data_IF_289320058249
#
_entry.id   IF_289320058249
#
_cell.length_a   1.000
_cell.length_b   1.000
_cell.length_c   1.000
_cell.angle_alpha   90.00
_cell.angle_beta   90.00
_cell.angle_gamma   90.00
#
_symmetry.space_group_name_H-M   'P 1'
#
loop_
_entity.id
_entity.type
_entity.pdbx_description
1 polymer ?
#
# COMPACT_ATOMS: atom_id res chain seq x y z
N UNK A 1 9.66 9.17 2.70
CA UNK A 1 10.22 9.69 4.57
C UNK A 1 11.05 11.01 4.47
N UNK A 2 12.01 11.20 3.36
CA UNK A 2 12.99 12.66 3.62
C UNK A 2 12.11 13.97 3.02
N UNK A 3 10.51 13.59 2.29
CA UNK A 3 10.05 14.65 1.86
C UNK A 3 8.78 14.98 3.43
N UNK A 4 8.87 13.85 4.15
CA UNK A 4 7.52 14.29 5.69
C UNK A 4 8.71 14.92 6.42
N UNK A 5 9.71 14.69 6.38
CA UNK A 5 10.70 15.89 7.61
C UNK A 5 10.93 17.24 7.22
N UNK A 6 10.95 17.30 5.98
CA UNK A 6 10.79 18.57 5.52
C UNK A 6 9.92 19.11 5.12
N UNK A 7 8.48 18.51 5.16
CA UNK A 7 7.22 19.11 5.36
C UNK A 7 7.01 19.08 7.10
N UNK A 8 7.93 18.58 7.74
CA UNK A 8 7.04 18.82 9.08
C UNK A 8 6.17 17.77 9.79
N UNK A 9 5.75 16.57 8.51
CA UNK A 9 4.25 16.03 8.47
C UNK A 9 5.14 14.75 9.33
N UNK A 10 3.68 14.48 10.23
CA UNK A 10 4.04 12.42 10.35
C UNK A 10 4.08 11.40 9.32
N UNK A 11 5.05 10.39 8.88
CA UNK A 11 5.20 9.69 7.96
C UNK A 11 4.77 8.47 8.74
N UNK A 12 3.72 7.43 7.76
CA UNK A 12 3.33 6.08 8.39
C UNK A 12 3.45 5.48 7.10
N UNK A 13 3.89 3.82 7.16
CA UNK A 13 4.21 2.46 6.34
C UNK A 13 4.09 1.76 7.13
N UNK A 14 5.32 0.87 8.01
CA UNK A 14 4.70 -0.51 8.37
C UNK A 14 4.45 0.21 10.05
N UNK A 15 4.12 0.97 10.58
CA UNK A 15 3.54 1.70 11.72
C UNK A 15 1.94 1.12 11.50
N UNK A 16 1.03 1.02 10.31
CA UNK A 16 0.05 0.61 10.44
C UNK A 16 -0.39 -0.46 10.58
N UNK A 17 0.62 -1.32 10.08
CA UNK A 17 0.41 -2.70 11.20
C UNK A 17 0.36 -2.69 12.34
N UNK A 18 0.94 -2.31 13.32
CA UNK A 18 1.46 -1.81 14.49
C UNK A 18 -0.32 -1.90 15.38
N UNK A 19 -0.79 -0.33 14.22
CA UNK A 19 -1.87 -0.03 14.86
C UNK A 19 -3.06 -0.71 14.44
N UNK A 20 -3.53 -1.59 13.52
CA UNK A 20 -4.09 -2.19 13.05
C UNK A 20 -4.29 -3.82 14.25
N UNK A 21 -3.16 -4.09 14.55
CA UNK A 21 -2.83 -5.01 15.59
C UNK A 21 -3.43 -5.07 16.61
N UNK A 22 -3.64 -3.68 17.50
CA UNK A 22 -3.44 -2.82 18.37
C UNK A 22 -5.52 -2.71 18.35
N UNK A 23 -5.96 -2.68 17.85
CA UNK A 23 -7.47 -2.47 16.65
C UNK A 23 -8.21 -4.15 16.68
N UNK A 24 -7.56 -4.59 16.14
CA UNK A 24 -8.12 -6.33 15.76
C UNK A 24 -7.66 -6.86 16.59
N UNK A 25 -6.71 -7.08 18.03
CA UNK A 25 -6.28 -8.28 18.70
C UNK A 25 -5.28 -9.41 17.75
N UNK A 26 -4.99 -9.26 16.45
CA UNK A 26 -4.42 -10.02 15.83
C UNK A 26 -2.94 -9.41 16.13
N UNK A 27 -2.00 -10.48 16.05
CA UNK A 27 -0.35 -10.25 16.51
C UNK A 27 0.14 -9.31 14.43
N UNK A 28 0.89 -9.08 14.64
CA UNK A 28 1.82 -8.27 13.86
C UNK A 28 2.08 -9.19 12.56
N UNK A 29 2.37 -9.99 12.79
CA UNK A 29 2.95 -11.07 12.31
C UNK A 29 1.62 -11.73 11.25
N UNK A 30 0.98 -12.06 11.95
CA UNK A 30 -0.73 -12.62 11.20
C UNK A 30 -1.00 -11.86 10.27
N UNK A 31 -1.10 -10.47 10.71
CA UNK A 31 -1.18 -9.29 10.09
C UNK A 31 -0.69 -8.85 8.76
N UNK A 32 0.45 -9.01 8.56
CA UNK A 32 1.61 -9.27 7.16
C UNK A 32 1.14 -10.36 6.48
N UNK A 33 1.28 -11.84 7.49
CA UNK A 33 1.19 -13.14 6.65
C UNK A 33 0.25 -12.93 6.40
N UNK A 34 -0.95 -12.00 6.26
CA UNK A 34 -2.48 -11.99 5.21
C UNK A 34 -2.27 -11.48 4.66
N UNK A 35 -1.77 -10.46 4.32
CA UNK A 35 -1.04 -9.29 3.55
C UNK A 35 -0.19 -10.30 1.94
N UNK A 36 0.49 -10.81 2.53
CA UNK A 36 1.43 -11.29 1.60
C UNK A 36 0.71 -13.06 1.20
N UNK A 37 -0.26 -13.23 1.32
CA UNK A 37 -1.26 -14.57 1.27
C UNK A 37 -2.06 -14.10 -0.34
N UNK A 38 -1.84 -13.14 -0.18
CA UNK A 38 -3.42 -12.72 -1.47
C UNK A 38 -2.93 -13.55 -2.88
N UNK A 39 -2.22 -14.00 -3.11
CA UNK A 39 -1.74 -14.08 -4.19
C UNK A 39 -1.62 -15.48 -4.81
N UNK A 40 -2.57 -16.63 -4.15
CA UNK A 40 -2.74 -17.77 -4.43
C UNK A 40 -4.72 -17.45 -4.59
N UNK A 41 -5.16 -16.74 -5.77
CA UNK A 41 -6.70 -16.33 -5.97
C UNK A 41 -7.34 -17.98 -5.52
N UNK A 42 -6.97 -19.03 -6.56
CA UNK A 42 -7.88 -20.50 -6.31
C UNK A 42 -7.46 -20.68 -5.07
N UNK A 43 -6.76 -20.62 -4.38
CA UNK A 43 -6.39 -21.24 -2.65
C UNK A 43 -7.48 -20.66 -1.98
N UNK A 44 -7.60 -18.83 -2.16
CA UNK A 44 -8.37 -18.01 -1.12
C UNK A 44 -9.71 -18.45 -1.66
N UNK A 45 -10.21 -18.50 -2.36
CA UNK A 45 -11.84 -18.80 -3.25
C UNK A 45 -12.46 -19.87 -2.73
N UNK A 46 -11.18 -21.50 -2.69
CA UNK A 46 -11.56 -22.58 -1.78
C UNK A 46 -11.85 -22.54 -0.45
N UNK A 47 -10.67 -21.48 0.33
CA UNK A 47 -11.08 -21.35 1.67
C UNK A 47 -12.17 -20.65 2.24
N UNK A 48 -12.44 -19.48 1.47
CA UNK A 48 -13.48 -19.03 1.89
C UNK A 48 -14.95 -19.90 1.46
N UNK A 49 -14.78 -20.34 0.36
CA UNK A 49 -16.34 -21.63 0.03
C UNK A 49 -16.04 -22.37 1.57
N UNK A 50 -14.98 -22.94 1.82
CA UNK A 50 -15.01 -23.79 3.04
C UNK A 50 -15.55 -22.80 4.47
N UNK A 51 -15.05 -21.64 4.23
CA UNK A 51 -15.94 -21.08 5.61
C UNK A 51 -17.15 -20.26 5.17
N UNK A 52 -17.79 -20.10 4.25
CA UNK A 52 -19.16 -19.86 3.75
C UNK A 52 -20.16 -21.40 4.11
N UNK A 53 -19.55 -22.08 4.32
CA UNK A 53 -20.03 -23.86 4.36
C UNK A 53 -20.02 -23.92 5.75
N UNK A 54 -19.62 -22.92 6.43
CA UNK A 54 -19.75 -22.84 8.30
C UNK A 54 -20.48 -22.28 8.49
N UNK A 55 -21.39 -22.53 9.32
CA UNK A 55 -22.39 -21.46 9.57
C UNK A 55 -21.87 -20.35 10.72
N UNK A 56 -20.57 -20.15 10.77
CA UNK A 56 -19.95 -18.74 11.07
C UNK A 56 -20.24 -17.34 10.29
N UNK A 57 -21.08 -16.57 10.34
CA UNK A 57 -20.83 -15.23 10.17
C UNK A 57 -19.59 -14.42 10.39
N UNK A 58 -18.81 -15.54 10.72
CA UNK A 58 -17.41 -14.11 10.87
C UNK A 58 -16.41 -14.02 9.51
N UNK A 59 -16.62 -12.93 9.01
CA UNK A 59 -15.86 -12.26 7.93
C UNK A 59 -14.29 -13.29 7.79
N UNK A 60 -13.55 -13.03 7.05
CA UNK A 60 -12.84 -14.48 6.62
C UNK A 60 -11.73 -12.83 6.79
N UNK A 61 -10.76 -13.46 8.14
CA UNK A 61 -9.92 -12.47 8.49
C UNK A 61 -8.94 -11.30 7.86
N UNK A 62 -8.77 -11.71 6.75
CA UNK A 62 -8.61 -10.77 5.97
C UNK A 62 -9.02 -9.38 5.91
N UNK A 63 -9.96 -9.67 5.34
CA UNK A 63 -11.72 -8.54 4.98
C UNK A 63 -11.90 -8.18 6.47
N UNK A 64 -11.76 -8.14 7.75
CA UNK A 64 -11.33 -7.72 8.74
C UNK A 64 -10.27 -6.96 9.10
N UNK A 65 -8.94 -7.21 8.71
CA UNK A 65 -7.44 -7.00 8.82
C UNK A 65 -7.70 -5.39 7.75
N UNK A 66 -8.65 -5.82 6.76
CA UNK A 66 -8.52 -4.55 6.11
C UNK A 66 -9.78 -3.61 6.49
N UNK A 67 -10.56 -3.87 6.90
CA UNK A 67 -11.25 -3.16 7.26
C UNK A 67 -10.73 -1.84 8.53
N UNK A 68 -10.08 -2.85 9.41
CA UNK A 68 -9.40 -2.32 10.32
C UNK A 68 -8.15 -1.30 9.72
N UNK A 69 -7.38 -1.74 8.71
CA UNK A 69 -6.36 -0.58 8.37
C UNK A 69 -7.20 0.34 7.30
N UNK A 70 -7.95 0.19 6.92
CA UNK A 70 -9.07 1.64 6.40
C UNK A 70 -9.50 1.93 7.56
N UNK A 71 -9.88 1.73 8.64
CA UNK A 71 -10.48 2.95 10.10
C UNK A 71 -8.75 3.53 10.04
N UNK A 72 -8.00 2.78 10.69
CA UNK A 72 -6.68 3.75 10.80
C UNK A 72 -6.09 4.62 9.80
N UNK A 73 -6.26 4.06 8.48
CA UNK A 73 -5.83 5.52 7.49
C UNK A 73 -6.78 6.43 7.77
N UNK A 74 -8.57 6.28 7.79
CA UNK A 74 -8.65 7.77 8.15
C UNK A 74 -8.20 8.39 9.12
N UNK A 75 -8.66 7.56 10.44
CA UNK A 75 -7.98 8.41 11.83
C UNK A 75 -6.70 9.15 11.64
N UNK A 76 -5.79 8.76 10.52
CA UNK A 76 -4.35 9.45 10.78
C UNK A 76 -4.77 10.65 10.32
N UNK A 77 -5.31 10.13 8.59
CA UNK A 77 -5.73 11.84 7.91
C UNK A 77 -6.79 12.52 8.59
N UNK A 78 -7.30 12.09 9.55
CA UNK A 78 -8.40 13.04 10.05
C UNK A 78 -7.47 14.47 11.15
N UNK A 79 -6.11 13.11 11.71
CA UNK A 79 -5.17 14.29 12.12
C UNK A 79 -4.41 14.93 11.60
N UNK A 80 -4.46 14.99 10.55
CA UNK A 80 -3.65 16.23 9.40
C UNK A 80 -2.47 16.28 9.13
N UNK A 81 -1.64 16.39 8.45
CA UNK A 81 -0.25 16.89 8.09
C UNK A 81 0.73 15.47 8.51
N UNK A 82 0.33 14.88 7.25
CA UNK A 82 0.85 13.02 7.35
C UNK A 82 0.60 13.02 6.04
N UNK A 83 1.57 11.87 5.45
CA UNK A 83 2.44 11.27 5.10
C UNK A 83 2.20 9.40 5.23
N UNK A 84 1.05 8.91 4.41
CA UNK A 84 0.43 7.78 4.53
C UNK A 84 0.80 7.00 2.89
N UNK A 85 1.71 5.76 3.31
CA UNK A 85 2.56 4.57 2.28
C UNK A 85 1.36 3.48 2.43
N UNK A 86 0.89 3.31 1.23
CA UNK A 86 0.14 2.15 0.50
C UNK A 86 -0.88 1.96 1.46
N UNK A 87 -1.27 0.79 1.77
CA UNK A 87 -2.58 0.07 2.48
C UNK A 87 -4.14 0.95 1.60
N UNK A 88 -4.64 0.84 0.17
CA UNK A 88 -5.09 1.11 -0.50
C UNK A 88 -5.65 2.83 -0.30
N UNK A 89 -4.58 3.54 0.58
CA UNK A 89 -4.60 4.72 1.40
C UNK A 89 -5.25 5.54 0.20
N UNK A 90 -4.79 5.56 -1.22
CA UNK A 90 -5.67 6.50 -2.54
C UNK A 90 -6.83 6.19 -2.34
N UNK A 91 -7.69 5.04 -2.35
CA UNK A 91 -8.88 4.13 -2.51
C UNK A 91 -9.97 5.29 -1.10
N UNK A 92 -9.00 4.65 0.06
CA UNK A 92 -9.68 4.88 1.35
C UNK A 92 -10.57 6.11 1.41
N UNK A 93 -9.28 7.27 1.19
CA UNK A 93 -9.34 8.69 0.97
C UNK A 93 -9.70 9.17 -0.36
N UNK A 94 -10.52 8.80 -1.35
CA UNK A 94 -10.82 9.03 -2.49
C UNK A 94 -11.30 10.39 -2.30
N UNK A 95 -12.14 10.43 -1.26
CA UNK A 95 -13.46 11.40 -1.36
C UNK A 95 -12.77 12.41 -0.55
N UNK A 96 -11.31 12.85 0.01
CA UNK A 96 -10.74 13.31 0.72
C UNK A 96 -10.76 14.89 0.44
N UNK A 97 -11.09 16.03 0.71
CA UNK A 97 -10.63 17.40 -0.10
C UNK A 97 -9.33 17.85 -0.32
N UNK A 98 -8.80 17.28 0.94
CA UNK A 98 -7.45 17.71 1.29
C UNK A 98 -6.21 16.82 1.38
N UNK A 99 -6.62 15.72 0.71
CA UNK A 99 -5.69 14.38 0.14
C UNK A 99 -5.12 14.45 -1.38
N UNK A 100 -3.82 15.05 -1.24
CA UNK A 100 -3.13 14.80 -2.63
C UNK A 100 -2.27 13.58 -2.88
N UNK A 101 -3.36 12.49 -3.53
CA UNK A 101 -2.74 10.86 -4.10
C UNK A 101 -1.56 11.27 -5.02
N UNK A 102 -0.17 10.31 -4.75
CA UNK A 102 0.42 10.10 -5.60
C UNK A 102 1.13 8.86 -5.71
N UNK A 103 1.40 8.26 -7.44
CA UNK A 103 1.79 7.05 -7.46
C UNK A 103 3.32 7.50 -8.04
N UNK A 104 3.70 6.38 -7.58
CA UNK A 104 5.43 6.43 -7.96
C UNK A 104 5.84 5.44 -8.41
N UNK A 105 6.76 5.55 -9.75
CA UNK A 105 6.48 4.98 -10.74
C UNK A 105 8.43 4.18 -10.94
N UNK A 106 8.74 3.59 -11.67
CA UNK A 106 10.48 3.18 -12.33
C UNK A 106 10.18 2.22 -13.25
N UNK A 107 11.19 2.40 -14.45
CA UNK A 107 11.50 0.90 -15.62
C UNK A 107 11.76 0.05 -14.13
N UNK A 108 11.71 -1.08 -15.01
CA UNK A 108 12.01 -2.37 -14.24
C UNK A 108 13.10 -2.68 -14.02
N UNK A 109 14.23 -2.04 -14.58
CA UNK A 109 15.69 -2.46 -14.93
C UNK A 109 15.85 -1.46 -13.30
N UNK A 110 15.49 -0.20 -13.71
CA UNK A 110 15.58 0.27 -12.16
C UNK A 110 15.41 0.00 -10.64
N UNK A 111 14.01 -0.65 -10.67
CA UNK A 111 13.91 -1.30 -9.83
C UNK A 111 14.57 -2.81 -9.39
N UNK A 112 14.57 -3.15 -10.20
CA UNK A 112 15.60 -4.52 -10.14
C UNK A 112 16.94 -4.28 -9.04
N UNK A 113 17.76 -3.32 -10.11
CA UNK A 113 19.15 -2.55 -9.63
C UNK A 113 18.77 -2.03 -7.89
N UNK A 114 17.75 -1.34 -7.54
CA UNK A 114 17.56 -0.71 -6.14
C UNK A 114 17.65 -1.80 -4.98
N UNK A 115 16.45 -2.95 -6.13
CA UNK A 115 16.38 -3.88 -5.01
C UNK A 115 17.08 -5.11 -4.88
N UNK A 116 18.11 -5.41 -5.85
CA UNK A 116 19.44 -5.93 -5.72
C UNK A 116 20.34 -5.10 -4.61
N UNK A 117 20.59 -3.97 -4.58
CA UNK A 117 21.74 -3.20 -4.06
C UNK A 117 21.17 -3.06 -2.56
N UNK A 118 19.62 -2.70 -2.66
CA UNK A 118 19.23 -2.81 -1.05
C UNK A 118 19.21 -4.35 -0.11
N UNK A 119 18.92 -5.14 -1.00
CA UNK A 119 18.83 -6.64 -0.22
C UNK A 119 20.00 -7.48 -0.77
N UNK A 120 21.54 -7.04 -1.00
CA UNK A 120 22.45 -7.72 -1.19
C UNK A 120 22.06 -8.94 -1.97
N UNK A 121 21.38 -9.10 -3.31
CA UNK A 121 21.11 -10.33 -3.92
C UNK A 121 21.34 -9.92 -5.31
N UNK A 122 21.56 -11.07 -6.40
CA UNK A 122 22.07 -11.26 -7.47
C UNK A 122 20.43 -10.22 -8.01
N UNK A 123 21.29 -9.87 -9.74
CA UNK A 123 19.90 -9.01 -10.26
C UNK A 123 18.56 -10.08 -10.58
N UNK A 124 18.93 -11.32 -10.73
CA UNK A 124 18.01 -11.91 -11.40
C UNK A 124 17.21 -12.39 -10.11
N UNK A 125 17.43 -12.62 -8.87
CA UNK A 125 16.98 -12.97 -8.02
C UNK A 125 16.13 -11.81 -7.23
N UNK A 126 16.55 -10.44 -7.60
CA UNK A 126 15.98 -8.88 -7.42
C UNK A 126 14.91 -8.97 -8.48
N UNK A 127 14.61 -9.73 -9.48
CA UNK A 127 13.98 -9.36 -10.70
C UNK A 127 12.51 -10.46 -10.62
N UNK A 128 12.89 -11.59 -10.15
CA UNK A 128 12.10 -12.42 -9.10
C UNK A 128 10.69 -12.21 -7.84
N UNK A 129 11.94 -11.42 -6.91
CA UNK A 129 10.83 -10.57 -5.85
C UNK A 129 10.45 -9.39 -6.52
N UNK A 130 11.23 -8.05 -7.37
CA UNK A 130 10.31 -6.96 -8.03
C UNK A 130 8.74 -7.68 -8.33
N UNK A 131 8.72 -8.67 -9.19
CA UNK A 131 7.97 -9.42 -9.86
C UNK A 131 7.04 -9.79 -9.16
N UNK A 132 6.91 -10.60 -8.43
CA UNK A 132 6.39 -11.01 -7.09
C UNK A 132 5.88 -9.98 -6.29
N UNK A 133 6.31 -9.06 -6.06
CA UNK A 133 5.88 -8.09 -4.61
C UNK A 133 4.74 -7.11 -5.89
N UNK A 134 4.96 -6.87 -7.02
CA UNK A 134 4.12 -5.88 -7.92
C UNK A 134 3.02 -6.45 -8.13
N UNK A 135 2.73 -8.11 -8.76
CA UNK A 135 1.71 -9.33 -8.53
C UNK A 135 0.62 -8.53 -7.01
N UNK A 136 1.82 -9.18 -6.20
CA UNK A 136 0.86 -8.87 -4.97
C UNK A 136 0.20 -8.07 -4.72
N UNK A 137 0.75 -6.65 -4.67
CA UNK A 137 0.18 -5.24 -4.71
C UNK A 137 -0.66 -5.15 -5.78
N UNK A 138 -0.79 -5.56 -6.78
CA UNK A 138 -2.03 -5.11 -8.17
C UNK A 138 -3.10 -6.02 -7.76
N UNK A 139 -2.57 -7.16 -7.15
CA UNK A 139 -4.25 -8.49 -6.82
C UNK A 139 -4.83 -8.01 -6.17
N UNK A 140 -4.38 -7.32 -4.76
CA UNK A 140 -4.17 -6.96 -3.40
C UNK A 140 -5.30 -5.37 -3.85
N UNK A 141 -4.74 -4.49 -4.75
CA UNK A 141 -5.55 -3.51 -5.27
C UNK A 141 -6.85 -3.81 -5.71
N UNK A 142 -6.71 -4.81 -6.74
CA UNK A 142 -7.96 -5.10 -7.63
C UNK A 142 -8.78 -5.51 -6.61
N UNK A 143 -8.95 -6.66 -5.65
CA UNK A 143 -9.43 -7.10 -4.46
C UNK A 143 -10.71 -6.35 -4.01
N UNK A 144 -10.09 -5.15 -3.26
CA UNK A 144 -10.59 -4.13 -2.61
C UNK A 144 -10.99 -3.43 -2.66
N UNK A 145 -10.22 -2.59 -4.13
CA UNK A 145 -10.89 -1.41 -4.87
C UNK A 145 -11.73 -1.74 -5.83
N UNK A 146 -11.48 -2.81 -6.94
CA UNK A 146 -11.97 -3.18 -7.70
C UNK A 146 -11.21 -1.94 -8.81
N UNK A 147 -10.29 -1.53 -8.49
CA UNK A 147 -9.48 -0.97 -10.13
C UNK A 147 -8.21 -1.63 -10.04
N UNK A 148 -7.76 -1.12 -11.22
CA UNK A 148 -6.20 -1.13 -11.33
C UNK A 148 -5.24 -0.16 -10.97
N UNK A 149 -4.32 -1.13 -10.29
CA UNK A 149 -2.96 -0.49 -9.31
C UNK A 149 -2.63 0.53 -10.64
N UNK A 150 -1.74 1.20 -10.13
CA UNK A 150 -1.17 2.14 -10.27
C UNK A 150 -1.71 3.50 -12.04
N UNK A 151 -3.34 3.10 -11.91
CA UNK A 151 -3.92 4.04 -13.81
C UNK A 151 -3.70 5.52 -13.15
N UNK A 152 -3.64 5.99 -13.71
CA UNK A 152 -3.23 7.07 -13.59
C UNK A 152 -4.05 8.00 -13.46
N UNK A 153 -5.35 8.02 -13.55
CA UNK A 153 -6.63 8.46 -12.94
C UNK A 153 -7.33 7.98 -11.53
N UNK A 154 -6.29 7.12 -11.39
CA UNK A 154 -6.35 6.82 -9.47
C UNK A 154 -5.49 7.68 -8.97
N UNK A 155 -5.03 8.86 -9.44
CA UNK A 155 -3.95 9.40 -8.94
C UNK A 155 -3.78 11.04 -9.00
N UNK A 156 -3.76 11.95 -8.06
CA UNK A 156 -3.66 13.19 -8.75
C UNK A 156 -2.17 13.28 -9.45
N UNK A 157 -1.24 12.54 -8.71
CA UNK A 157 0.11 12.88 -9.31
C UNK A 157 1.02 11.24 -9.82
N UNK A 158 1.46 11.12 -10.88
CA UNK A 158 2.00 9.86 -11.08
C UNK A 158 3.61 10.25 -11.29
N UNK A 159 4.62 9.80 -10.41
CA UNK A 159 6.13 10.43 -11.00
C UNK A 159 6.94 9.15 -10.64
N UNK A 160 7.94 9.56 -12.06
CA UNK A 160 8.86 8.77 -12.06
C UNK A 160 10.02 8.56 -11.05
N UNK A 161 10.48 7.91 -10.18
CA UNK A 161 11.38 7.70 -9.08
C UNK A 161 12.82 7.62 -9.74
N UNK A 162 13.13 7.69 -11.24
CA UNK A 162 14.30 7.97 -11.96
C UNK A 162 14.71 9.45 -11.65
N UNK A 163 13.98 10.47 -11.53
CA UNK A 163 14.00 11.45 -12.09
C UNK A 163 14.93 12.25 -10.67
N UNK A 164 15.26 13.22 -10.31
CA UNK A 164 15.96 13.59 -8.93
C UNK A 164 15.12 14.10 -8.07
N UNK A 165 15.46 13.92 -6.69
CA UNK A 165 14.63 14.07 -5.58
C UNK A 165 14.22 15.51 -5.55
N UNK A 166 14.71 16.61 -5.97
CA UNK A 166 14.16 18.32 -6.11
C UNK A 166 13.33 18.04 -7.07
N UNK A 167 13.42 17.78 -8.40
CA UNK A 167 12.59 17.89 -9.16
C UNK A 167 11.20 17.02 -8.83
N UNK A 168 11.03 15.46 -8.26
CA UNK A 168 10.00 15.29 -7.71
C UNK A 168 9.80 16.10 -6.30
N UNK A 169 9.86 16.57 -5.60
CA UNK A 169 9.84 17.61 -4.15
C UNK A 169 9.06 18.83 -4.92
N UNK A 170 9.53 19.45 -5.73
CA UNK A 170 9.06 20.67 -6.19
C UNK A 170 7.61 20.00 -6.81
N UNK A 171 7.48 18.84 -7.72
CA UNK A 171 5.92 18.94 -8.17
C UNK A 171 5.14 18.85 -6.96
N UNK A 172 5.44 17.97 -6.58
CA UNK A 172 4.66 17.88 -4.79
C UNK A 172 4.24 18.62 -4.32
N UNK A 173 5.39 19.81 -4.04
CA UNK A 173 4.93 20.85 -3.13
C UNK A 173 4.14 21.78 -4.56
N UNK A 174 4.06 21.93 -5.59
CA UNK A 174 3.22 22.60 -6.71
C UNK A 174 1.52 21.77 -6.58
N UNK A 175 1.68 20.94 -6.38
CA UNK A 175 0.47 19.82 -6.37
C UNK A 175 -0.36 20.31 -4.84
N UNK A 176 0.76 20.26 -3.49
CA UNK A 176 0.09 20.74 -2.40
C UNK A 176 -0.61 22.28 -2.22
N UNK A 177 0.01 23.14 -3.07
CA UNK A 177 -1.00 24.71 -3.28
C UNK A 177 -1.92 24.91 -3.98
N UNK A 178 -2.83 24.09 -4.52
CA UNK A 178 -3.21 24.19 -5.02
C UNK A 178 -5.03 23.92 -4.43
#
# INVERSE_FOLDING_TARGET
KALAEKLGYDFYDAEIIQMTAGTTGYTPEFIKKNEEIMTNSLLYDLVNQMYLNTDMQDEAPKDKIFEAECQVVRDLAEKGNCVIVGRCADYVLRNSANCLKVFFSAPLESRIKRVAQRQNISEKEARAVVQKNEKLRADNYRYYTHRMWGAAGNFDLSLNTDLSEEYIESCIRGAMKL
#
